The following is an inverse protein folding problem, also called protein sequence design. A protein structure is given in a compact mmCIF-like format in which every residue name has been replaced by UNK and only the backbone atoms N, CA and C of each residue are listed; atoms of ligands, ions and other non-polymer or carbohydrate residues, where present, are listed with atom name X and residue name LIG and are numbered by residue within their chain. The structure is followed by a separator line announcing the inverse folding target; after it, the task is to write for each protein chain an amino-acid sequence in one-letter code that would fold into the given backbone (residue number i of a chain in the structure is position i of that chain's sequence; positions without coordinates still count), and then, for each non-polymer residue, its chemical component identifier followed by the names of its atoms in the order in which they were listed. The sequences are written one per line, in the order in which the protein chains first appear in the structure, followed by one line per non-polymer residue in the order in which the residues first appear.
data_IF_060706466355
#
_entry.id   IF_060706466355
#
_cell.length_a   1.000
_cell.length_b   1.000
_cell.length_c   1.000
_cell.angle_alpha   90.00
_cell.angle_beta   90.00
_cell.angle_gamma   90.00
#
_symmetry.space_group_name_H-M   'P 1'
#
loop_
_entity.id
_entity.type
_entity.pdbx_description
1 polymer ?
#
# COMPACT_ATOMS: atom_id res chain seq x y z
N UNK A 1 16.91 6.47 -0.45
CA UNK A 1 16.27 5.60 -0.78
C UNK A 1 14.81 5.87 0.45
N UNK A 2 15.21 5.73 1.95
CA UNK A 2 13.59 6.16 2.68
C UNK A 2 13.22 7.18 1.82
N UNK A 3 13.28 8.73 2.35
CA UNK A 3 12.90 9.54 1.67
C UNK A 3 12.40 9.83 0.74
N UNK A 4 12.48 8.89 -0.40
CA UNK A 4 11.69 8.45 -2.07
C UNK A 4 10.78 7.53 -1.84
N UNK A 5 10.56 6.37 -0.37
CA UNK A 5 9.93 5.87 0.11
C UNK A 5 8.72 6.73 1.31
N UNK A 6 9.52 7.34 2.04
CA UNK A 6 8.33 8.06 2.74
C UNK A 6 7.30 9.23 1.43
N UNK A 7 7.74 9.88 0.35
CA UNK A 7 6.75 10.33 -0.54
C UNK A 7 5.87 9.79 -1.25
N UNK A 8 6.26 8.18 -1.59
CA UNK A 8 5.54 7.56 -2.40
C UNK A 8 4.30 7.22 -1.33
N UNK A 9 4.63 6.36 -0.17
CA UNK A 9 3.30 6.51 0.63
C UNK A 9 2.64 7.23 0.83
N UNK A 10 2.82 8.99 0.93
CA UNK A 10 2.06 9.28 1.46
C UNK A 10 1.06 9.56 0.21
N UNK A 11 1.68 9.88 -0.75
CA UNK A 11 0.54 9.47 -1.85
C UNK A 11 -0.32 8.14 -2.08
N UNK A 12 -0.04 7.18 -1.70
CA UNK A 12 -0.18 5.91 -1.88
C UNK A 12 -2.02 6.13 -0.37
N UNK A 13 -1.22 6.27 0.70
CA UNK A 13 -2.01 6.78 1.67
C UNK A 13 -3.54 7.79 1.26
N UNK A 14 -3.28 9.02 0.18
CA UNK A 14 -3.97 10.00 -0.04
C UNK A 14 -4.75 8.91 -0.86
N UNK A 15 -4.31 8.28 -2.09
CA UNK A 15 -5.08 7.48 -3.18
C UNK A 15 -6.40 6.56 -2.29
N UNK A 16 -5.90 5.69 -1.31
CA UNK A 16 -6.75 4.54 -0.35
C UNK A 16 -7.52 5.66 0.05
N UNK A 17 -7.23 6.95 0.64
CA UNK A 17 -8.52 7.94 1.46
C UNK A 17 -9.60 8.30 0.35
N UNK A 18 -8.75 8.68 -0.73
CA UNK A 18 -9.68 8.90 -2.26
C UNK A 18 -10.46 7.76 -2.81
N UNK A 19 -9.87 6.49 -2.51
CA UNK A 19 -11.27 5.49 -2.81
C UNK A 19 -11.96 5.43 -1.75
N UNK A 20 -12.05 5.57 -0.43
CA UNK A 20 -12.83 5.68 0.39
C UNK A 20 -12.23 4.35 1.98
N UNK A 21 -11.14 4.27 1.58
CA UNK A 21 -10.82 3.78 3.23
C UNK A 21 -10.82 4.77 4.10
N UNK A 22 -10.81 4.34 5.17
CA UNK A 22 -10.88 5.08 6.67
C UNK A 22 -9.06 5.66 6.41
N UNK A 23 -8.97 6.86 7.37
CA UNK A 23 -7.02 7.56 7.48
C UNK A 23 -7.00 6.14 8.57
N UNK A 24 -7.23 5.67 9.01
CA UNK A 24 -6.36 4.62 9.79
C UNK A 24 -6.15 3.15 9.16
N UNK A 25 -7.16 2.80 8.09
CA UNK A 25 -7.15 1.58 7.21
C UNK A 25 -6.08 1.80 6.49
N UNK A 26 -6.12 3.25 5.37
CA UNK A 26 -4.99 3.81 4.49
C UNK A 26 -3.88 3.75 5.36
N UNK A 27 -3.47 4.24 6.67
CA UNK A 27 -1.97 3.53 7.74
C UNK A 27 -1.68 2.55 7.25
N UNK A 28 -2.54 1.41 7.91
CA UNK A 28 -2.14 0.31 8.25
C UNK A 28 -2.52 -0.74 6.87
N UNK A 29 -2.62 -0.27 5.55
CA UNK A 29 -2.45 -0.93 4.45
C UNK A 29 -1.15 0.03 3.77
N UNK A 30 -0.86 1.24 4.14
CA UNK A 30 0.38 1.30 3.78
C UNK A 30 1.52 0.66 4.69
N UNK A 31 1.34 1.04 5.95
CA UNK A 31 2.91 0.17 6.95
C UNK A 31 2.92 -1.36 6.53
N UNK A 32 1.51 -2.10 5.94
CA UNK A 32 1.92 -3.75 5.80
C UNK A 32 2.36 -3.47 4.25
N UNK A 33 2.53 -2.67 3.14
CA UNK A 33 2.77 -2.66 2.10
C UNK A 33 4.34 -2.21 1.80
N UNK A 34 4.67 -1.51 3.15
CA UNK A 34 5.71 -1.18 2.92
C UNK A 34 6.79 -2.27 3.43
N UNK A 35 6.48 -2.81 4.71
CA UNK A 35 7.00 -3.83 5.68
C UNK A 35 6.94 -4.82 4.68
N UNK A 36 6.25 -5.22 3.61
CA UNK A 36 6.83 -6.10 2.31
C UNK A 36 7.24 -5.70 1.70
N UNK A 37 7.56 -4.33 1.31
CA UNK A 37 8.45 -3.88 0.81
C UNK A 37 10.25 -4.23 1.30
N UNK A 38 10.13 -3.85 2.20
CA UNK A 38 10.92 -4.01 3.12
C UNK A 38 11.90 -5.60 3.30
N UNK A 39 11.02 -6.39 3.14
CA UNK A 39 11.16 -8.37 2.84
C UNK A 39 11.86 -8.60 2.04
N UNK A 40 10.79 -8.34 0.86
CA UNK A 40 11.22 -8.47 -0.66
C UNK A 40 12.14 -8.03 -1.29
N UNK A 41 12.92 -6.76 -0.92
CA UNK A 41 13.49 -5.94 -1.78
C UNK A 41 14.29 -6.19 -2.67
N UNK A 42 14.76 -7.01 -2.74
CA UNK A 42 16.03 -7.74 -3.27
C UNK A 42 15.25 -9.10 -4.70
N UNK A 43 14.11 -8.89 -4.10
CA UNK A 43 13.27 -10.21 -5.17
C UNK A 43 12.56 -9.12 -5.60
N UNK A 44 12.41 -7.57 -5.88
CA UNK A 44 11.59 -6.90 -6.79
C UNK A 44 12.40 -6.19 -7.78
N UNK A 45 12.26 -5.82 -8.94
CA UNK A 45 12.75 -4.95 -10.56
C UNK A 45 12.73 -4.01 -9.75
N UNK A 46 13.97 -3.22 -9.92
CA UNK A 46 13.80 -1.88 -9.34
C UNK A 46 13.00 -0.76 -10.13
N UNK A 47 12.80 -0.76 -11.42
CA UNK A 47 12.02 -0.43 -12.48
C UNK A 47 10.18 -0.52 -11.95
N UNK A 48 10.30 -1.65 -11.64
CA UNK A 48 8.94 -2.38 -11.09
C UNK A 48 8.10 -2.06 -9.74
N UNK A 49 9.10 -1.62 -8.96
CA UNK A 49 9.04 -1.04 -7.59
C UNK A 49 7.83 -0.23 -7.27
N UNK A 50 7.92 0.65 -8.43
CA UNK A 50 6.60 1.62 -7.73
C UNK A 50 5.05 1.00 -7.98
N UNK A 51 4.75 0.49 -9.33
CA UNK A 51 3.84 -0.75 -9.66
C UNK A 51 3.45 -1.74 -8.37
N UNK A 52 4.71 -2.19 -8.36
CA UNK A 52 4.57 -3.30 -6.71
C UNK A 52 3.89 -3.02 -5.55
N UNK A 53 4.37 -1.43 -5.19
CA UNK A 53 3.70 -1.29 -4.14
C UNK A 53 2.02 -1.10 -4.66
N UNK A 54 1.92 0.02 -5.72
CA UNK A 54 0.70 -0.27 -5.77
C UNK A 54 -0.83 -1.04 -5.37
N UNK A 55 0.15 -2.14 -6.37
CA UNK A 55 -0.64 -3.51 -6.55
C UNK A 55 -0.41 -4.03 -5.14
N UNK A 56 0.26 -3.85 -4.22
CA UNK A 56 -0.11 -4.88 -3.04
C UNK A 56 -0.73 -3.98 -2.28
N UNK A 57 -0.64 -3.01 -1.94
CA UNK A 57 -1.81 -2.08 -1.46
C UNK A 57 -3.31 -2.49 -1.96
N UNK A 58 -3.15 -2.35 -3.36
CA UNK A 58 -4.99 -2.64 -3.76
C UNK A 58 -5.17 -3.32 -3.42
N UNK A 59 -4.99 -4.90 -3.30
CA UNK A 59 -5.03 -6.27 -3.96
C UNK A 59 -5.43 -6.32 -1.89
N UNK A 60 -4.64 -5.29 -0.57
CA UNK A 60 -4.97 -4.98 0.77
C UNK A 60 -6.29 -4.74 0.57
N UNK A 61 -6.52 -3.29 0.07
CA UNK A 61 -7.72 -2.51 0.26
C UNK A 61 -9.07 -3.49 -0.21
N UNK A 62 -9.09 -4.41 -1.57
CA UNK A 62 -9.94 -5.08 -1.88
C UNK A 62 -10.44 -5.64 -0.67
N UNK A 63 -8.95 -6.97 -0.44
CA UNK A 63 -10.02 -7.74 0.69
C UNK A 63 -10.03 -7.16 2.08
N UNK A 64 -10.14 -5.82 2.25
CA UNK A 64 -11.00 -5.22 3.42
C UNK A 64 -12.21 -5.12 2.95
N UNK A 65 -12.27 -4.18 1.86
CA UNK A 65 -13.37 -3.24 1.44
C UNK A 65 -14.51 -5.22 0.94
N UNK A 66 -13.95 -6.09 0.59
CA UNK A 66 -14.67 -7.65 0.17
C UNK A 66 -15.42 -8.40 1.79
N UNK A 67 -14.58 -7.86 3.01
CA UNK A 67 -14.32 -7.90 4.40
C UNK A 67 -15.95 -7.11 5.11
N UNK A 68 -15.35 -6.11 4.91
CA UNK A 68 -16.71 -5.10 4.98
C UNK A 68 -18.09 -5.41 4.24
N UNK A 69 -17.96 -5.53 3.41
CA UNK A 69 -19.27 -6.22 2.61
C UNK A 69 -19.45 -7.93 2.94
N UNK A 70 -19.32 -8.32 4.11
CA UNK A 70 -19.48 -9.72 4.12
C UNK A 70 -20.47 -9.16 5.90
N UNK A 71 -20.35 -8.68 5.99
CA UNK A 71 -21.02 -8.31 7.81
C UNK A 71 -22.32 -7.83 7.62
#
# INVERSE_FOLDING_TARGET
MLLLLQHKMKHLQRYLIRMGASQADAEDIVQDTVYKALLYLDSIVPDKFPAWLYRVALNRYCDMSRKHKRI
#
